data_IF_656055240725
#
_entry.id   IF_656055240725
#
_cell.length_a   1.000
_cell.length_b   1.000
_cell.length_c   1.000
_cell.angle_alpha   90.00
_cell.angle_beta   90.00
_cell.angle_gamma   90.00
#
_symmetry.space_group_name_H-M   'P 1'
#
loop_
_entity.id
_entity.type
_entity.pdbx_description
1 polymer ?
#
# COMPACT_ATOMS: atom_id res chain seq x y z
N UNK A 1 -11.13 8.83 -8.59
CA UNK A 1 -11.35 9.14 -7.10
C UNK A 1 -10.48 8.14 -5.75
N UNK A 2 -10.39 8.23 -4.98
CA UNK A 2 -9.46 7.38 -4.34
C UNK A 2 -10.48 7.25 -3.34
N UNK A 3 -10.66 6.10 -2.58
CA UNK A 3 -11.46 6.19 -0.96
C UNK A 3 -10.49 5.66 -0.33
N UNK A 4 -10.53 6.65 0.66
CA UNK A 4 -9.47 6.42 2.04
C UNK A 4 -10.07 6.14 3.42
N UNK A 5 -9.55 5.90 4.58
CA UNK A 5 -10.14 5.94 5.66
C UNK A 5 -9.34 7.06 6.63
N UNK A 6 -10.42 7.43 7.25
CA UNK A 6 -9.94 8.47 8.01
C UNK A 6 -8.42 8.28 9.15
N UNK A 7 -7.38 8.12 8.60
CA UNK A 7 -6.09 7.83 9.07
C UNK A 7 -5.53 9.42 9.06
N UNK A 8 -4.64 9.58 10.30
CA UNK A 8 -3.89 11.17 10.79
C UNK A 8 -3.01 11.36 9.58
N UNK A 9 -2.62 10.35 8.77
CA UNK A 9 -1.64 10.94 7.49
C UNK A 9 -2.35 11.58 6.32
N UNK A 10 -3.78 11.45 6.57
CA UNK A 10 -4.45 11.51 5.40
C UNK A 10 -5.59 12.25 5.33
N UNK A 11 -5.77 12.75 7.00
CA UNK A 11 -6.76 14.06 7.36
C UNK A 11 -6.15 14.10 8.91
N UNK A 12 -6.81 15.24 8.55
CA UNK A 12 -5.87 16.20 10.36
C UNK A 12 -7.23 16.31 10.86
N UNK A 13 -8.39 16.28 10.65
CA UNK A 13 -9.89 16.33 10.88
C UNK A 13 -10.67 15.33 10.41
N UNK A 14 -10.93 14.58 10.61
CA UNK A 14 -11.77 13.20 10.48
C UNK A 14 -12.97 13.24 9.64
N UNK A 15 -13.60 12.42 8.48
CA UNK A 15 -15.01 13.03 8.18
C UNK A 15 -15.89 12.46 9.14
N UNK A 16 -17.16 13.08 9.13
CA UNK A 16 -18.34 12.06 10.16
C UNK A 16 -19.39 12.35 9.07
N UNK A 17 -20.92 12.03 9.58
CA UNK A 17 -21.70 12.43 8.98
C UNK A 17 -22.28 14.04 9.28
N UNK A 18 -21.87 14.43 10.16
CA UNK A 18 -22.31 16.45 10.25
C UNK A 18 -21.15 17.20 9.91
N UNK A 19 -19.83 16.89 9.46
CA UNK A 19 -18.31 17.40 9.28
C UNK A 19 -17.92 16.36 8.16
N UNK A 20 -17.64 17.44 7.24
CA UNK A 20 -16.43 16.92 5.98
C UNK A 20 -15.47 16.61 6.02
N UNK A 21 -14.45 17.06 7.55
CA UNK A 21 -13.43 16.56 7.78
C UNK A 21 -12.23 18.04 6.97
N UNK A 22 -11.11 17.61 7.73
CA UNK A 22 -10.21 18.30 6.97
C UNK A 22 -8.67 17.46 6.29
N UNK A 23 -8.73 17.48 5.34
CA UNK A 23 -7.99 17.07 4.84
C UNK A 23 -6.44 17.15 5.14
N UNK A 24 -4.94 16.56 5.60
CA UNK A 24 -4.06 17.04 5.45
C UNK A 24 -3.31 17.90 4.31
N UNK A 25 -2.83 18.70 4.43
CA UNK A 25 -2.22 19.74 3.38
C UNK A 25 -1.05 18.67 2.89
N UNK A 26 -0.46 18.38 3.52
CA UNK A 26 0.75 17.52 2.55
C UNK A 26 -0.09 16.54 1.57
N UNK A 27 -0.74 15.65 2.22
CA UNK A 27 -1.77 14.57 1.81
C UNK A 27 -2.83 15.34 0.00
N UNK A 28 -3.22 16.16 0.73
CA UNK A 28 -3.59 17.24 -0.36
C UNK A 28 -3.15 17.68 -1.42
N UNK A 29 -1.72 18.13 -1.09
CA UNK A 29 -0.52 18.46 -2.50
C UNK A 29 -0.56 17.37 -3.23
N UNK A 30 -0.30 15.76 -2.21
CA UNK A 30 0.00 14.49 -2.98
C UNK A 30 -0.54 13.87 -3.92
N UNK A 31 -2.25 13.76 -3.47
CA UNK A 31 -3.49 13.89 -4.39
C UNK A 31 -3.38 14.34 -5.61
N UNK A 32 -3.10 16.11 -5.31
CA UNK A 32 -3.44 17.18 -6.86
C UNK A 32 -1.83 16.38 -7.62
N UNK A 33 -0.58 16.17 -7.41
CA UNK A 33 0.52 16.12 -7.93
C UNK A 33 0.05 14.68 -8.86
N UNK A 34 -0.60 13.64 -8.24
CA UNK A 34 -0.57 12.57 -8.72
C UNK A 34 -2.02 12.61 -9.60
N UNK A 35 -2.73 13.53 -9.56
CA UNK A 35 -4.41 13.71 -10.60
C UNK A 35 -5.95 12.76 -10.16
N UNK A 36 -5.16 12.29 -8.51
CA UNK A 36 -6.48 11.70 -7.99
C UNK A 36 -6.92 12.68 -6.93
N UNK A 37 -8.53 12.34 -6.99
CA UNK A 37 -9.30 13.21 -5.87
C UNK A 37 -9.49 12.36 -4.45
N UNK A 38 -9.22 13.02 -3.15
CA UNK A 38 -8.90 11.66 -2.18
C UNK A 38 -10.62 12.17 -1.70
N UNK A 39 -11.38 10.97 -1.15
CA UNK A 39 -12.38 10.82 -1.23
C UNK A 39 -12.35 10.16 0.41
N UNK A 40 -12.41 10.60 1.77
CA UNK A 40 -12.60 10.04 3.07
C UNK A 40 -13.76 9.46 3.06
N UNK A 41 -13.45 8.02 3.64
CA UNK A 41 -15.01 7.63 4.52
C UNK A 41 -15.96 8.21 5.71
N UNK A 42 -16.76 8.11 5.74
CA UNK A 42 -17.42 9.09 6.51
C UNK A 42 -17.55 8.04 7.76
N UNK A 43 -17.17 8.41 9.29
CA UNK A 43 -16.93 7.51 10.43
C UNK A 43 -17.89 6.70 10.75
N UNK A 44 -18.51 6.00 11.42
CA UNK A 44 -19.51 5.72 11.55
C UNK A 44 -20.46 4.61 10.72
N UNK A 45 -19.58 4.33 9.08
CA UNK A 45 -20.44 3.81 8.14
C UNK A 45 -19.33 2.27 8.33
N UNK A 46 -19.95 1.17 8.00
CA UNK A 46 -19.44 -0.07 8.05
C UNK A 46 -19.18 -0.62 6.43
N UNK A 47 -20.59 -0.09 6.03
CA UNK A 47 -20.74 -0.46 4.84
C UNK A 47 -20.02 0.00 3.71
N UNK A 48 -19.06 0.85 3.72
CA UNK A 48 -18.03 1.60 3.12
C UNK A 48 -16.61 1.24 3.28
N UNK A 49 -16.69 0.49 4.19
CA UNK A 49 -15.39 -0.23 4.21
C UNK A 49 -15.77 -1.62 3.18
N UNK A 50 -14.41 -2.04 2.20
CA UNK A 50 -14.67 -3.33 1.39
C UNK A 50 -14.79 -4.55 2.11
N UNK A 51 -15.73 -5.74 1.47
CA UNK A 51 -15.46 -6.71 2.23
C UNK A 51 -14.33 -7.20 2.08
N UNK A 52 -14.03 -7.31 3.69
CA UNK A 52 -12.46 -8.45 4.53
C UNK A 52 -12.88 -9.08 4.29
N UNK A 53 -14.08 -10.17 4.07
CA UNK A 53 -13.57 -11.43 4.47
C UNK A 53 -12.72 -12.28 3.02
N UNK A 54 -13.03 -12.00 1.74
CA UNK A 54 -12.21 -12.58 0.83
C UNK A 54 -10.67 -12.28 0.73
N UNK A 55 -10.31 -10.97 0.94
CA UNK A 55 -8.99 -10.83 1.12
C UNK A 55 -8.34 -11.50 1.64
N UNK A 56 -8.94 -11.56 3.36
CA UNK A 56 -8.50 -12.48 4.36
C UNK A 56 -8.20 -13.91 4.12
N UNK A 57 -8.92 -14.77 3.36
CA UNK A 57 -8.59 -15.95 3.14
C UNK A 57 -7.00 -16.24 2.29
N UNK A 58 -6.80 -15.45 1.93
CA UNK A 58 -5.14 -15.48 1.33
C UNK A 58 -4.04 -14.96 2.44
N UNK A 59 -4.78 -14.32 3.29
CA UNK A 59 -3.56 -14.28 4.62
C UNK A 59 -3.44 -15.53 5.47
N UNK A 60 -4.80 -16.18 5.27
CA UNK A 60 -5.05 -17.29 6.06
C UNK A 60 -4.24 -18.70 5.62
N UNK A 61 -4.23 -18.15 4.46
CA UNK A 61 -2.92 -19.18 3.34
C UNK A 61 -1.62 -19.06 3.62
N UNK A 62 -1.18 -17.67 3.81
CA UNK A 62 -0.01 -17.72 3.99
C UNK A 62 0.67 -18.45 5.30
N UNK A 63 -0.45 -18.30 6.26
CA UNK A 63 -0.59 -18.28 7.53
C UNK A 63 -0.70 -19.63 7.69
N UNK A 64 -1.12 -20.46 6.98
CA UNK A 64 -0.95 -21.80 6.91
C UNK A 64 0.43 -22.40 7.21
N UNK A 65 1.49 -21.77 6.47
CA UNK A 65 2.77 -22.13 5.98
C UNK A 65 3.91 -21.25 7.14
N UNK A 66 3.16 -20.60 8.42
CA UNK A 66 4.07 -20.27 9.51
C UNK A 66 5.20 -20.92 10.28
N UNK A 67 6.40 -20.61 10.23
CA UNK A 67 7.89 -21.10 10.40
C UNK A 67 8.10 -22.24 9.87
N UNK A 68 7.65 -22.35 8.07
CA UNK A 68 7.96 -23.14 7.42
C UNK A 68 8.63 -22.60 6.36
N UNK A 69 8.87 -21.29 6.07
CA UNK A 69 9.79 -20.98 5.26
C UNK A 69 10.85 -19.84 5.58
N UNK A 70 11.78 -19.80 5.12
CA UNK A 70 12.72 -18.66 5.33
C UNK A 70 11.77 -17.59 4.66
N UNK A 71 12.62 -16.51 5.04
CA UNK A 71 12.51 -14.90 4.18
C UNK A 71 12.49 -15.31 2.58
N UNK A 72 13.14 -15.59 2.15
CA UNK A 72 13.01 -15.68 0.81
C UNK A 72 12.14 -16.44 0.20
N UNK A 73 12.17 -18.09 0.87
CA UNK A 73 10.93 -18.53 0.16
C UNK A 73 9.49 -18.19 0.23
N UNK A 74 9.21 -17.60 1.92
CA UNK A 74 7.87 -16.67 1.61
C UNK A 74 7.84 -15.56 0.60
N UNK A 75 8.94 -14.56 0.27
CA UNK A 75 8.54 -13.77 -0.54
C UNK A 75 8.57 -14.69 -2.21
N UNK A 76 9.05 -15.74 -2.83
CA UNK A 76 8.64 -16.53 -3.71
C UNK A 76 7.37 -16.83 -3.33
N UNK A 77 6.73 -17.53 -2.33
CA UNK A 77 5.08 -17.77 -2.68
C UNK A 77 4.38 -16.72 -2.11
N UNK A 78 4.15 -15.32 -1.82
CA UNK A 78 3.80 -13.85 -2.01
C UNK A 78 3.71 -14.21 -3.35
N UNK A 79 4.83 -13.87 -4.26
CA UNK A 79 5.11 -13.78 -5.91
C UNK A 79 3.73 -14.64 -6.28
N UNK A 80 4.00 -16.21 -6.18
CA UNK A 80 3.18 -16.87 -6.68
C UNK A 80 2.06 -16.69 -6.53
N UNK A 81 1.79 -16.22 -4.99
CA UNK A 81 0.00 -16.31 -4.64
C UNK A 81 -0.51 -15.05 -5.48
N UNK A 82 0.37 -14.09 -5.94
CA UNK A 82 -0.35 -12.68 -6.60
C UNK A 82 -0.46 -13.22 -7.67
N UNK A 83 0.11 -14.18 -8.57
CA UNK A 83 0.41 -14.35 -10.30
C UNK A 83 -0.85 -15.21 -10.13
N UNK A 84 -1.21 -16.22 -9.41
CA UNK A 84 -2.36 -17.00 -9.61
C UNK A 84 -3.82 -16.39 -9.26
N UNK A 85 -3.84 -15.29 -8.33
CA UNK A 85 -5.25 -14.52 -8.20
C UNK A 85 -5.49 -13.68 -9.33
N UNK A 86 -4.36 -13.40 -9.54
CA UNK A 86 -4.27 -12.05 -11.09
C UNK A 86 -4.42 -12.91 -11.97
N UNK A 87 -4.23 -14.56 -12.28
CA UNK A 87 -4.50 -15.06 -13.71
C UNK A 87 -6.63 -15.84 -13.07
N UNK A 88 -6.66 -15.48 -11.79
CA UNK A 88 -8.10 -16.21 -11.89
C UNK A 88 -8.82 -15.68 -12.65
N UNK A 89 -10.27 -16.51 -13.02
CA UNK A 89 -11.25 -15.55 -13.43
C UNK A 89 -11.87 -15.00 -11.78
N UNK A 90 -12.52 -13.42 -12.30
CA UNK A 90 -13.06 -12.77 -11.28
C UNK A 90 -14.29 -12.81 -11.14
N UNK A 91 -15.26 -13.48 -10.80
CA UNK A 91 -16.83 -14.10 -10.67
C UNK A 91 -17.29 -12.32 -11.13
N UNK A 92 -16.88 -11.12 -9.65
CA UNK A 92 -17.60 -9.89 -9.89
C UNK A 92 -17.85 -9.40 -11.04
N UNK A 93 -16.32 -9.45 -11.86
CA UNK A 93 -16.05 -8.54 -12.88
C UNK A 93 -16.37 -9.15 -14.56
N UNK A 94 -16.73 -10.44 -13.94
CA UNK A 94 -16.74 -11.34 -15.38
C UNK A 94 -15.32 -11.48 -16.35
N UNK A 95 -14.10 -10.90 -15.54
CA UNK A 95 -12.48 -10.82 -16.13
C UNK A 95 -11.80 -11.62 -15.57
N UNK A 96 -10.66 -11.83 -16.19
CA UNK A 96 -8.85 -12.48 -15.68
C UNK A 96 -8.51 -11.36 -15.40
N UNK A 97 -7.84 -10.37 -14.45
CA UNK A 97 -7.53 -9.20 -13.95
C UNK A 97 -6.20 -8.73 -14.76
N UNK A 98 -5.30 -10.15 -15.24
CA UNK A 98 -4.23 -9.43 -15.90
C UNK A 98 -4.61 -9.00 -17.23
N UNK A 99 -5.55 -9.99 -17.80
CA UNK A 99 -6.07 -9.23 -19.50
C UNK A 99 -6.57 -8.18 -18.84
N UNK A 100 -8.01 -7.94 -18.15
CA UNK A 100 -8.18 -6.90 -18.06
C UNK A 100 -7.53 -5.14 -18.01
N UNK A 101 -6.32 -5.60 -16.77
CA UNK A 101 -5.16 -4.42 -16.46
C UNK A 101 -4.72 -4.32 -18.48
N UNK A 102 -4.30 -5.42 -18.70
CA UNK A 102 -3.36 -5.36 -19.83
C UNK A 102 -4.73 -4.07 -21.16
N UNK A 103 -5.76 -4.44 -21.15
CA UNK A 103 -6.55 -3.68 -22.08
C UNK A 103 -6.46 -2.48 -21.49
N UNK A 104 -6.96 -2.38 -19.86
CA UNK A 104 -7.00 -0.40 -19.51
C UNK A 104 -6.09 0.02 -19.71
N UNK A 105 -4.53 -0.44 -20.05
CA UNK A 105 -3.54 0.30 -19.52
C UNK A 105 -3.23 1.24 -20.54
N UNK A 106 -3.55 1.03 -21.63
CA UNK A 106 -4.12 2.20 -22.35
C UNK A 106 -5.01 3.54 -22.21
N UNK A 107 -5.48 3.01 -21.34
CA UNK A 107 -6.56 4.52 -21.26
C UNK A 107 -5.74 5.58 -19.84
N UNK A 108 -4.34 4.91 -18.99
CA UNK A 108 -4.29 5.02 -17.81
C UNK A 108 -3.40 6.62 -18.34
N UNK A 109 -3.33 7.33 -17.10
CA UNK A 109 -2.84 9.06 -17.52
C UNK A 109 -1.23 8.56 -17.62
N UNK A 110 0.06 8.95 -17.76
CA UNK A 110 1.43 8.86 -17.42
C UNK A 110 1.30 9.55 -16.09
N UNK A 111 2.59 8.96 -15.65
CA UNK A 111 2.94 9.11 -13.61
C UNK A 111 3.44 10.49 -14.01
N UNK A 112 3.60 11.14 -12.88
CA UNK A 112 4.22 12.63 -12.90
C UNK A 112 5.99 12.77 -13.17
N UNK A 113 6.38 13.71 -13.26
CA UNK A 113 7.56 13.93 -13.49
C UNK A 113 8.56 13.28 -12.01
N UNK A 114 9.75 12.89 -12.59
CA UNK A 114 10.50 12.51 -11.51
C UNK A 114 10.90 13.04 -10.24
N UNK A 115 10.93 14.35 -10.46
CA UNK A 115 10.97 15.65 -9.76
C UNK A 115 10.12 15.64 -8.61
N UNK A 116 8.86 15.33 -9.25
CA UNK A 116 7.73 14.96 -8.51
C UNK A 116 7.72 13.88 -7.63
N UNK A 117 7.54 12.77 -8.09
CA UNK A 117 7.82 11.72 -7.22
C UNK A 117 8.86 11.31 -6.42
N UNK A 118 9.99 12.10 -6.61
CA UNK A 118 10.93 11.96 -5.77
C UNK A 118 11.11 12.80 -4.45
N UNK A 119 10.19 13.91 -4.35
CA UNK A 119 9.96 14.49 -3.26
C UNK A 119 9.34 13.92 -2.26
N UNK A 120 8.53 12.88 -2.94
CA UNK A 120 7.75 12.04 -1.55
C UNK A 120 8.35 10.19 -1.43
N UNK A 121 9.99 10.22 -2.05
CA UNK A 121 10.67 8.85 -1.70
C UNK A 121 10.89 9.38 -0.09
N UNK A 122 11.17 8.18 0.86
CA UNK A 122 11.88 8.15 1.87
C UNK A 122 13.18 8.13 1.57
N UNK A 123 13.74 9.12 2.27
CA UNK A 123 15.20 9.47 1.84
C UNK A 123 15.87 8.28 3.19
N UNK A 124 16.59 7.26 2.36
CA UNK A 124 17.64 6.40 2.86
C UNK A 124 18.68 7.27 3.63
N UNK A 125 19.22 7.33 4.67
CA UNK A 125 20.54 7.21 4.82
C UNK A 125 21.65 6.45 5.16
N UNK A 126 22.64 5.81 4.27
CA UNK A 126 23.56 5.36 4.09
C UNK A 126 24.33 5.45 5.34
N UNK A 127 24.62 4.14 5.85
CA UNK A 127 25.41 4.11 7.35
C UNK A 127 26.35 2.98 7.29
N UNK A 128 27.73 3.32 7.66
CA UNK A 128 28.83 2.68 7.68
C UNK A 128 28.46 1.33 8.73
N UNK A 129 28.42 0.19 7.95
CA UNK A 129 28.80 -1.15 9.47
C UNK A 129 30.37 -1.05 9.83
N UNK A 130 30.28 -0.76 11.23
CA UNK A 130 31.40 -0.96 12.15
C UNK A 130 32.06 -2.43 12.08
N UNK A 131 33.14 -2.70 12.41
CA UNK A 131 33.86 -3.93 12.55
C UNK A 131 33.49 -5.01 13.28
N UNK A 132 32.26 -4.79 14.44
CA UNK A 132 31.33 -5.36 14.95
C UNK A 132 29.89 -5.94 14.08
N UNK A 133 29.95 -5.68 13.16
CA UNK A 133 28.55 -5.80 12.33
C UNK A 133 27.42 -5.04 12.83
N UNK A 134 27.79 -3.53 13.51
CA UNK A 134 26.64 -2.93 14.00
C UNK A 134 26.67 -1.53 13.56
N UNK A 135 25.08 -0.54 13.12
CA UNK A 135 25.21 0.65 12.41
C UNK A 135 24.97 1.29 13.52
N UNK A 136 24.90 2.79 13.57
CA UNK A 136 24.23 3.74 14.65
C UNK A 136 23.49 4.56 14.09
N UNK A 137 22.32 4.67 14.90
CA UNK A 137 20.82 5.37 14.38
C UNK A 137 20.21 5.91 15.62
N UNK A 138 20.71 7.90 15.89
CA UNK A 138 19.66 7.98 16.95
C UNK A 138 20.31 7.81 17.93
N UNK A 139 22.03 8.03 18.23
CA UNK A 139 22.09 7.49 19.55
C UNK A 139 22.04 5.96 19.98
N UNK A 140 21.64 5.16 19.33
CA UNK A 140 21.23 3.52 19.69
C UNK A 140 22.49 2.65 18.52
N UNK A 141 22.52 1.33 18.82
CA UNK A 141 23.63 0.46 18.07
C UNK A 141 22.16 -0.27 17.54
N UNK A 142 22.36 -0.80 16.16
CA UNK A 142 21.52 -2.33 15.67
C UNK A 142 22.69 -2.57 14.79
N UNK A 143 22.31 -4.18 15.00
CA UNK A 143 23.15 -5.12 14.56
C UNK A 143 22.23 -5.82 12.95
N UNK A 144 23.54 -5.94 11.92
CA UNK A 144 22.89 -5.97 11.15
C UNK A 144 23.02 -7.30 10.48
N UNK A 145 22.04 -8.25 9.95
CA UNK A 145 22.18 -9.68 9.75
C UNK A 145 23.53 -10.30 8.47
N UNK A 146 24.15 -11.07 9.29
CA UNK A 146 25.42 -11.48 8.38
C UNK A 146 24.83 -11.80 6.81
#
# INVERSE_FOLDING_TARGET
VIVTDNMKTVMDEARTEHFTGTINNKFAQFAQDFGFKVQPCIAGRPNTKGKVEAPMKLLDEIHAYQGRFTFEELHEFVQKLCARINQTFHQGTGKIPVFALKQEKNLLQPLPKSAIRDSYMIKHKLVKVNTSGMISYKSNQYSVPA
#
